data_IF_096535913955
#
_entry.id   IF_096535913955
#
_cell.length_a   1.000
_cell.length_b   1.000
_cell.length_c   1.000
_cell.angle_alpha   90.00
_cell.angle_beta   90.00
_cell.angle_gamma   90.00
#
_symmetry.space_group_name_H-M   'P 1'
#
loop_
_entity.id
_entity.type
_entity.pdbx_description
1 polymer ?
#
# COMPACT_ATOMS: atom_id res chain seq x y z
N UNK A 1 15.28 -11.79 -10.30
CA UNK A 1 15.24 -10.10 -10.32
C UNK A 1 14.90 -8.74 -9.11
N UNK A 2 15.64 -8.09 -8.54
CA UNK A 2 14.89 -7.08 -7.05
C UNK A 2 14.90 -6.27 -7.64
N UNK A 3 13.64 -5.44 -6.67
CA UNK A 3 12.94 -3.92 -6.78
C UNK A 3 13.71 -3.45 -5.48
N UNK A 4 13.87 -1.93 -5.84
CA UNK A 4 13.59 -0.92 -4.69
C UNK A 4 12.74 -0.71 -4.07
N UNK A 5 12.15 -0.53 -3.03
CA UNK A 5 11.31 0.29 -2.12
C UNK A 5 11.49 1.22 -1.43
N UNK A 6 10.38 1.62 -1.94
CA UNK A 6 9.62 3.13 -1.27
C UNK A 6 8.50 2.96 0.23
N UNK A 7 8.55 3.36 1.11
CA UNK A 7 7.39 3.41 2.21
C UNK A 7 7.03 4.75 2.56
N UNK A 8 6.12 5.21 2.11
CA UNK A 8 5.41 6.18 2.25
C UNK A 8 4.51 6.58 4.06
N UNK A 9 4.80 6.96 4.54
CA UNK A 9 5.26 7.20 5.71
C UNK A 9 4.51 8.46 6.63
N UNK A 10 3.79 9.12 5.44
CA UNK A 10 3.28 10.63 6.09
C UNK A 10 1.69 10.03 7.03
N UNK A 11 0.99 11.39 6.73
CA UNK A 11 -0.21 10.78 6.98
C UNK A 11 -0.93 11.33 8.38
N UNK A 12 -1.75 12.16 8.73
CA UNK A 12 -2.43 12.11 10.62
C UNK A 12 -2.39 11.37 11.43
N UNK A 13 -1.92 11.26 12.29
CA UNK A 13 -2.11 10.09 13.43
C UNK A 13 -3.13 10.63 14.21
N UNK A 14 -3.25 11.76 14.22
CA UNK A 14 -4.65 12.32 15.72
C UNK A 14 -5.87 11.15 15.07
N UNK A 15 -6.42 11.36 13.86
CA UNK A 15 -6.86 10.56 13.85
C UNK A 15 -7.35 9.40 14.56
N UNK A 16 -6.79 8.83 14.89
CA UNK A 16 -6.67 7.46 15.71
C UNK A 16 -6.31 7.27 16.77
N UNK A 17 -4.75 7.85 17.32
CA UNK A 17 -4.25 8.77 18.58
C UNK A 17 -3.97 9.97 18.69
N UNK A 18 -4.98 10.98 19.28
CA UNK A 18 -4.80 12.52 19.33
C UNK A 18 -3.40 13.38 19.69
N UNK A 19 -2.20 12.11 20.45
CA UNK A 19 -1.25 12.57 20.88
C UNK A 19 -0.17 11.85 19.84
N UNK A 20 -0.91 11.38 18.90
CA UNK A 20 0.59 10.84 17.18
C UNK A 20 0.34 11.70 16.71
N UNK A 21 1.44 12.46 16.08
CA UNK A 21 1.22 13.58 15.13
C UNK A 21 1.41 12.73 13.55
N UNK A 22 2.18 11.88 13.35
CA UNK A 22 2.36 10.91 12.29
C UNK A 22 1.95 9.85 12.17
N UNK A 23 1.25 9.46 11.64
CA UNK A 23 0.57 8.33 11.39
C UNK A 23 1.46 7.41 11.63
N UNK A 24 2.81 6.92 10.81
CA UNK A 24 3.45 5.79 10.86
C UNK A 24 4.66 5.93 11.94
N UNK A 25 4.13 6.87 13.42
CA UNK A 25 4.83 6.77 14.39
C UNK A 25 3.92 6.02 15.44
N UNK A 26 2.49 5.79 14.97
CA UNK A 26 2.33 5.16 15.80
C UNK A 26 2.09 4.08 16.29
N UNK A 27 2.25 3.55 18.04
CA UNK A 27 2.67 2.51 17.88
C UNK A 27 1.42 1.59 17.81
N UNK A 28 2.24 -0.11 17.39
CA UNK A 28 1.84 -1.15 17.35
C UNK A 28 2.39 -2.24 17.69
N UNK A 29 1.97 -3.12 18.69
CA UNK A 29 2.51 -4.01 19.58
C UNK A 29 3.80 -3.80 19.62
N UNK A 30 4.08 -2.11 20.35
CA UNK A 30 5.31 -2.22 20.71
C UNK A 30 6.15 -1.42 19.61
N UNK A 31 6.05 -1.64 18.74
CA UNK A 31 6.68 -0.66 17.59
C UNK A 31 6.26 0.24 16.68
N UNK A 32 6.55 1.35 16.46
CA UNK A 32 6.11 2.76 15.21
C UNK A 32 5.58 1.71 14.06
N UNK A 33 4.32 1.77 13.78
CA UNK A 33 3.80 1.01 12.74
C UNK A 33 4.80 1.02 11.19
N UNK A 34 5.57 1.99 10.75
CA UNK A 34 6.38 2.17 9.76
C UNK A 34 7.69 1.06 10.40
N UNK A 35 8.13 0.98 11.28
CA UNK A 35 8.78 -0.20 11.51
C UNK A 35 8.30 -1.33 11.53
N UNK A 36 7.66 -1.81 11.40
CA UNK A 36 7.18 -3.12 10.97
C UNK A 36 7.20 -3.25 9.28
N UNK A 37 6.50 -2.11 8.54
CA UNK A 37 6.69 -2.44 7.42
C UNK A 37 8.08 -2.49 6.42
N UNK A 38 9.25 -1.42 7.23
CA UNK A 38 10.47 -1.41 6.91
C UNK A 38 11.12 -2.43 7.27
N UNK A 39 10.50 -3.08 8.08
CA UNK A 39 11.82 -4.11 8.58
C UNK A 39 10.98 -5.35 7.86
N UNK A 40 10.08 -5.87 7.38
CA UNK A 40 9.22 -7.01 6.41
C UNK A 40 10.19 -6.63 4.91
N UNK A 41 10.20 -5.42 4.55
CA UNK A 41 11.12 -5.08 3.46
C UNK A 41 12.43 -5.37 3.09
N UNK A 42 12.83 -5.09 4.09
CA UNK A 42 14.43 -5.49 4.69
C UNK A 42 14.80 -7.17 4.64
N UNK A 43 13.80 -7.76 5.03
CA UNK A 43 13.77 -8.98 5.34
C UNK A 43 13.28 -10.18 4.03
N UNK A 44 12.99 -9.26 3.14
CA UNK A 44 12.16 -9.73 1.70
C UNK A 44 13.12 -10.09 0.57
N UNK A 45 13.27 -10.82 0.23
CA UNK A 45 14.45 -11.70 -1.48
C UNK A 45 14.70 -10.83 -2.21
N UNK A 46 13.06 -10.07 -2.33
CA UNK A 46 13.06 -9.83 -3.43
C UNK A 46 13.19 -7.77 -3.59
N UNK A 47 13.61 -7.34 -2.52
CA UNK A 47 13.82 -5.81 -2.16
C UNK A 47 15.27 -6.15 -1.82
N UNK A 48 15.93 -5.00 -2.82
CA UNK A 48 17.51 -4.62 -2.93
C UNK A 48 17.64 -3.34 -1.85
N UNK A 49 17.11 -2.68 -2.17
CA UNK A 49 16.75 -1.00 -1.02
C UNK A 49 16.26 -0.69 -0.86
N UNK A 50 15.71 -0.32 0.52
CA UNK A 50 14.77 1.19 1.12
C UNK A 50 14.67 2.05 1.56
N UNK A 51 13.39 2.72 0.97
CA UNK A 51 13.49 4.06 0.94
C UNK A 51 12.09 4.80 1.95
N UNK A 52 12.51 5.14 2.95
CA UNK A 52 11.39 5.34 3.89
C UNK A 52 11.38 7.16 3.98
N UNK A 53 10.03 7.22 3.65
CA UNK A 53 9.53 8.89 3.12
C UNK A 53 8.73 9.16 4.42
N UNK A 54 9.55 10.25 5.09
CA UNK A 54 8.66 10.89 6.69
C UNK A 54 8.73 12.48 6.60
N UNK A 55 8.07 13.00 7.66
CA UNK A 55 8.08 14.38 7.42
C UNK A 55 9.11 14.81 8.04
N UNK A 56 9.50 14.01 9.43
CA UNK A 56 10.63 14.59 9.73
C UNK A 56 11.18 12.99 10.49
N UNK A 57 12.53 12.93 10.99
CA UNK A 57 13.01 12.04 11.19
C UNK A 57 13.50 12.07 12.81
N UNK A 58 12.42 13.20 13.05
CA UNK A 58 12.20 12.85 14.94
C UNK A 58 11.21 12.11 15.44
N UNK A 59 11.79 11.08 16.26
CA UNK A 59 11.06 10.48 16.80
C UNK A 59 10.71 8.80 15.99
N UNK A 60 11.61 8.53 15.03
CA UNK A 60 11.82 7.80 14.66
C UNK A 60 12.62 6.27 15.26
N UNK A 61 13.70 6.61 15.99
CA UNK A 61 14.41 5.84 16.84
C UNK A 61 15.57 5.09 15.85
N UNK A 62 16.50 4.27 17.13
CA UNK A 62 17.49 3.60 16.17
C UNK A 62 17.24 2.81 15.31
N UNK A 63 16.06 2.18 15.30
CA UNK A 63 15.61 1.07 13.79
C UNK A 63 15.96 1.54 12.55
N UNK A 64 16.06 3.21 12.24
CA UNK A 64 16.29 3.27 11.02
C UNK A 64 18.24 2.98 10.38
N UNK A 65 18.91 2.93 11.50
CA UNK A 65 20.19 2.44 11.22
C UNK A 65 20.58 1.04 10.19
N UNK A 66 19.52 0.31 10.43
CA UNK A 66 19.37 -0.97 9.88
C UNK A 66 18.43 -0.84 8.42
N UNK A 67 17.59 -0.58 8.02
CA UNK A 67 16.77 -0.28 7.13
C UNK A 67 17.16 0.13 6.00
N UNK A 68 17.84 1.35 5.77
CA UNK A 68 18.36 1.86 4.78
C UNK A 68 18.25 3.09 4.73
N UNK A 69 17.92 4.38 3.78
CA UNK A 69 18.05 5.46 3.49
C UNK A 69 16.37 6.12 4.17
N UNK A 70 16.83 7.49 5.10
CA UNK A 70 15.63 7.93 5.50
C UNK A 70 15.39 9.31 4.50
N UNK A 71 14.64 9.63 3.65
CA UNK A 71 14.28 10.36 3.25
C UNK A 71 13.13 11.76 3.59
N UNK A 72 13.42 12.83 4.26
CA UNK A 72 12.65 13.72 5.13
C UNK A 72 12.23 14.61 3.76
N UNK A 73 10.97 14.42 3.76
CA UNK A 73 9.91 15.05 3.09
C UNK A 73 8.39 15.55 3.35
N UNK A 74 7.66 16.18 3.84
CA UNK A 74 6.24 16.92 3.96
C UNK A 74 6.24 17.76 2.61
N UNK A 75 5.88 17.30 1.56
CA UNK A 75 5.51 17.96 0.31
C UNK A 75 3.85 16.80 0.00
N UNK A 76 3.43 17.07 -1.05
CA UNK A 76 2.30 16.61 -1.33
C UNK A 76 3.04 14.87 -1.58
N UNK A 77 1.64 14.22 -2.03
CA UNK A 77 1.66 12.62 -2.03
C UNK A 77 3.02 12.03 -3.10
N UNK A 78 3.04 12.97 -4.17
CA UNK A 78 3.54 12.75 -5.43
C UNK A 78 5.40 13.30 -5.34
N UNK A 79 4.72 14.59 -4.53
CA UNK A 79 6.09 15.20 -4.23
C UNK A 79 6.74 14.30 -3.24
N UNK A 80 6.83 13.23 -2.07
CA UNK A 80 6.87 12.18 -1.02
C UNK A 80 7.24 11.23 -2.29
N UNK A 81 6.67 10.67 -3.13
CA UNK A 81 6.39 9.81 -3.99
C UNK A 81 8.11 10.02 -4.60
N UNK A 82 7.99 11.39 -5.43
CA UNK A 82 9.49 11.47 -6.15
C UNK A 82 10.69 11.83 -5.08
N UNK A 83 10.56 12.01 -4.28
CA UNK A 83 11.27 12.25 -2.97
C UNK A 83 12.37 10.54 -2.91
N UNK A 84 11.24 9.81 -2.54
CA UNK A 84 11.67 8.69 -2.35
C UNK A 84 12.04 7.76 -3.33
N UNK A 85 11.65 8.08 -4.39
CA UNK A 85 12.32 7.22 -6.09
C UNK A 85 13.47 8.09 -6.24
N UNK A 86 13.72 9.30 -5.76
CA UNK A 86 14.94 9.96 -6.49
C UNK A 86 16.03 9.73 -5.58
N UNK A 87 15.81 8.84 -3.82
CA UNK A 87 16.67 8.37 -3.08
C UNK A 87 17.77 6.81 -4.03
N UNK A 88 17.07 6.31 -4.70
CA UNK A 88 17.69 5.45 -5.76
C UNK A 88 18.24 5.61 -6.98
N UNK A 89 19.32 4.85 -7.18
CA UNK A 89 20.50 5.36 -8.62
C UNK A 89 19.91 4.13 -9.79
N UNK A 90 19.41 4.32 -10.75
CA UNK A 90 19.10 3.48 -11.60
C UNK A 90 17.87 3.39 -12.13
N UNK A 91 17.32 2.49 -13.23
CA UNK A 91 15.85 1.97 -13.84
C UNK A 91 15.31 0.96 -13.02
N UNK A 92 15.47 0.33 -11.97
CA UNK A 92 14.31 -0.47 -11.66
C UNK A 92 13.65 0.26 -11.05
N UNK A 93 12.57 -1.08 -11.08
CA UNK A 93 11.27 -0.78 -11.24
C UNK A 93 11.30 -0.50 -9.34
N UNK A 94 10.21 0.19 -8.93
CA UNK A 94 10.31 0.12 -7.40
C UNK A 94 8.86 -0.08 -6.99
N UNK A 95 8.80 -0.70 -5.94
CA UNK A 95 7.75 -1.13 -5.01
C UNK A 95 7.22 0.22 -4.19
N UNK A 96 6.15 1.04 -4.74
CA UNK A 96 5.63 1.83 -3.80
C UNK A 96 4.81 1.17 -2.91
N UNK A 97 4.94 1.69 -1.71
CA UNK A 97 3.95 0.91 -0.52
C UNK A 97 4.14 2.13 0.95
N UNK A 98 2.54 2.02 1.36
CA UNK A 98 2.34 2.69 2.61
C UNK A 98 2.71 2.51 3.73
N UNK A 99 3.35 3.23 4.76
CA UNK A 99 3.78 2.26 6.20
C UNK A 99 2.48 2.16 7.23
N UNK A 100 1.44 1.96 6.86
CA UNK A 100 0.10 2.03 7.71
C UNK A 100 -0.20 0.74 7.51
N UNK A 101 0.86 -0.89 6.88
CA UNK A 101 -0.14 -2.03 6.42
C UNK A 101 1.16 -3.02 7.58
N UNK A 102 1.12 -2.56 8.98
CA UNK A 102 2.04 -2.98 10.06
C UNK A 102 2.08 -4.97 10.11
N UNK A 103 1.09 -5.58 9.50
CA UNK A 103 0.73 -7.07 9.36
C UNK A 103 1.68 -7.15 8.07
N UNK A 104 2.11 -6.73 7.64
CA UNK A 104 2.99 -6.95 5.95
C UNK A 104 4.27 -8.03 6.49
N UNK A 105 4.33 -9.27 5.26
CA UNK A 105 5.18 -10.01 5.09
C UNK A 105 6.35 -10.21 4.56
N UNK A 106 7.67 -10.48 4.48
CA UNK A 106 8.83 -10.90 3.44
C UNK A 106 7.74 -11.41 2.54
N UNK A 107 7.29 -12.82 2.74
CA UNK A 107 6.58 -13.61 1.98
C UNK A 107 5.49 -13.07 1.04
N UNK A 108 4.91 -12.39 1.67
CA UNK A 108 3.97 -11.27 0.63
C UNK A 108 4.17 -10.48 0.01
N UNK A 109 5.53 -9.50 0.17
CA UNK A 109 6.30 -8.69 -0.53
C UNK A 109 7.17 -9.46 -1.51
N UNK A 110 7.76 -10.36 -1.37
CA UNK A 110 8.16 -11.49 -2.27
C UNK A 110 6.98 -12.03 -3.99
N UNK A 111 5.97 -13.12 -2.93
CA UNK A 111 5.06 -13.21 -3.97
C UNK A 111 4.53 -11.96 -4.62
N UNK A 112 4.24 -10.55 -4.35
CA UNK A 112 3.34 -9.99 -4.69
C UNK A 112 4.97 -9.11 -6.21
N UNK A 113 5.82 -9.30 -5.72
CA UNK A 113 6.36 -8.57 -6.90
C UNK A 113 7.17 -9.73 -7.61
N UNK A 114 7.00 -11.32 -7.57
CA UNK A 114 7.41 -11.60 -8.89
C UNK A 114 6.75 -12.06 -9.59
N UNK A 115 4.89 -12.50 -9.50
CA UNK A 115 3.85 -11.93 -9.66
C UNK A 115 3.27 -11.02 -10.84
N UNK A 116 4.31 -9.75 -10.18
CA UNK A 116 3.99 -8.41 -10.77
C UNK A 116 5.03 -8.25 -11.73
N UNK A 117 6.19 -8.76 -11.57
CA UNK A 117 7.12 -8.80 -12.62
C UNK A 117 6.92 -9.82 -13.89
N UNK A 118 6.14 -11.08 -13.32
CA UNK A 118 5.72 -12.24 -14.81
C UNK A 118 4.87 -11.22 -15.35
N UNK A 119 3.72 -10.24 -14.83
CA UNK A 119 3.20 -9.72 -16.29
C UNK A 119 3.68 -8.58 -16.95
N UNK A 120 5.09 -8.11 -16.93
CA UNK A 120 5.77 -6.99 -17.91
C UNK A 120 4.88 -5.92 -17.95
N UNK A 121 3.97 -5.94 -17.16
CA UNK A 121 3.60 -4.83 -17.33
C UNK A 121 4.08 -3.41 -16.35
N UNK A 122 4.42 -1.83 -17.22
CA UNK A 122 4.79 -1.00 -16.53
C UNK A 122 4.49 -0.50 -14.96
N UNK A 123 2.96 -0.66 -14.57
CA UNK A 123 2.09 -0.53 -13.06
C UNK A 123 1.61 -1.77 -12.68
N UNK A 124 1.98 -2.26 -11.39
CA UNK A 124 0.90 -3.29 -11.06
C UNK A 124 0.44 -3.05 -10.14
N UNK A 125 -0.77 -3.13 -9.72
CA UNK A 125 -1.58 -3.01 -8.19
C UNK A 125 -2.44 -4.44 -7.99
N UNK A 126 -2.05 -4.77 -6.63
CA UNK A 126 -2.79 -6.10 -5.76
C UNK A 126 -4.35 -5.34 -5.69
N UNK A 127 -4.74 -6.66 -5.69
CA UNK A 127 -6.10 -6.99 -5.57
C UNK A 127 -6.52 -8.16 -4.86
N UNK A 128 -7.00 -7.87 -3.25
CA UNK A 128 -7.21 -8.88 -2.30
C UNK A 128 -8.84 -9.32 -2.15
N UNK A 129 -9.09 -10.28 -2.46
CA UNK A 129 -10.54 -10.90 -2.26
C UNK A 129 -11.41 -10.54 -1.03
N UNK A 130 -12.59 -10.09 -1.29
CA UNK A 130 -13.42 -10.05 0.44
C UNK A 130 -13.38 -11.09 1.35
N UNK A 131 -13.34 -12.63 0.76
CA UNK A 131 -13.09 -13.86 1.35
C UNK A 131 -11.60 -13.88 2.24
N UNK A 132 -10.80 -13.77 1.74
CA UNK A 132 -9.02 -13.73 1.82
C UNK A 132 -9.03 -12.77 2.91
N UNK A 133 -9.35 -11.47 2.64
CA UNK A 133 -9.40 -10.49 3.56
C UNK A 133 -10.23 -10.39 5.22
N UNK A 134 -11.36 -11.02 4.96
CA UNK A 134 -12.07 -11.18 6.08
C UNK A 134 -11.47 -12.32 7.05
N UNK A 135 -11.05 -13.54 6.23
CA UNK A 135 -10.49 -14.90 7.03
C UNK A 135 -9.10 -14.92 7.86
N UNK A 136 -8.44 -13.38 7.40
CA UNK A 136 -7.03 -13.34 7.96
C UNK A 136 -6.79 -12.09 9.08
N UNK A 137 -8.09 -11.13 9.07
CA UNK A 137 -8.69 -10.05 9.42
C UNK A 137 -9.57 -10.04 9.83
N UNK A 138 -10.42 -10.93 10.62
CA UNK A 138 -11.44 -10.80 11.22
C UNK A 138 -12.10 -9.71 11.87
N UNK A 139 -13.39 -8.53 11.33
CA UNK A 139 -13.33 -7.76 12.13
C UNK A 139 -12.91 -6.54 11.51
N UNK A 140 -12.47 -6.59 10.38
CA UNK A 140 -11.61 -5.71 9.91
C UNK A 140 -12.96 -4.78 9.09
N UNK A 141 -12.56 -3.43 9.21
CA UNK A 141 -13.81 -3.00 8.31
C UNK A 141 -13.59 -1.99 6.63
N UNK A 142 -13.05 -2.58 6.23
CA UNK A 142 -12.72 -2.01 4.76
C UNK A 142 -13.80 -2.06 3.67
N UNK A 143 -13.59 -1.13 2.48
CA UNK A 143 -14.15 -0.92 1.46
C UNK A 143 -13.94 -1.87 0.67
N UNK A 144 -15.26 -2.43 0.07
CA UNK A 144 -15.20 -3.59 -1.01
C UNK A 144 -15.75 -3.55 -2.15
N UNK A 145 -14.87 -3.10 -3.10
CA UNK A 145 -15.64 -2.53 -4.50
C UNK A 145 -16.04 -3.91 -5.49
N UNK A 146 -16.92 -3.87 -6.04
CA UNK A 146 -17.55 -4.82 -5.93
C UNK A 146 -17.27 -5.14 -8.06
N UNK A 147 -16.30 -5.70 -8.58
CA UNK A 147 -16.03 -6.39 -10.04
C UNK A 147 -16.80 -7.14 -10.37
N UNK A 148 -17.06 -7.43 -11.52
CA UNK A 148 -17.79 -8.68 -12.25
C UNK A 148 -17.24 -9.95 -11.48
N UNK A 149 -15.75 -9.95 -11.13
CA UNK A 149 -15.31 -11.48 -10.51
C UNK A 149 -15.71 -11.64 -9.05
N UNK A 150 -16.48 -10.55 -8.48
CA UNK A 150 -16.82 -10.80 -7.14
C UNK A 150 -16.13 -9.43 -6.02
N UNK A 151 -16.46 -9.39 -4.89
CA UNK A 151 -15.81 -8.22 -4.18
C UNK A 151 -14.47 -8.44 -3.68
N UNK A 152 -13.77 -7.05 -4.49
CA UNK A 152 -12.18 -7.16 -3.94
C UNK A 152 -12.07 -6.20 -2.85
N UNK A 153 -10.29 -5.84 -2.27
CA UNK A 153 -10.38 -4.57 -2.50
C UNK A 153 -8.87 -4.19 -2.57
N UNK A 154 -8.26 -3.25 -2.72
CA UNK A 154 -7.28 -2.51 -3.29
C UNK A 154 -5.90 -3.08 -2.55
N UNK A 155 -5.14 -3.50 -2.69
CA UNK A 155 -3.78 -3.25 -1.46
C UNK A 155 -2.91 -1.62 -1.59
N UNK A 156 -2.14 -1.74 -0.62
CA UNK A 156 -1.33 -0.84 0.00
C UNK A 156 0.10 -0.44 -1.05
N UNK A 157 -0.03 -1.04 -1.94
CA UNK A 157 1.52 -0.75 -2.86
C UNK A 157 0.59 -1.12 -4.17
N UNK A 158 1.94 -0.60 -4.69
CA UNK A 158 2.16 -1.01 -6.54
C UNK A 158 3.71 -1.23 -7.23
N UNK A 159 3.88 -1.93 -7.73
CA UNK A 159 5.09 -2.44 -8.47
C UNK A 159 5.23 -1.02 -10.13
N UNK A 160 6.30 -0.64 -9.94
CA UNK A 160 5.70 0.36 -10.88
C UNK A 160 7.05 0.79 -11.27
N UNK A 161 7.07 1.13 -12.55
CA UNK A 161 8.33 1.50 -13.76
C UNK A 161 8.25 3.23 -13.05
N UNK A 162 9.63 3.39 -12.63
CA UNK A 162 10.52 4.90 -12.33
C UNK A 162 9.97 6.24 -13.29
N UNK A 163 10.35 5.58 -14.66
CA UNK A 163 9.99 6.41 -15.54
C UNK A 163 8.30 7.10 -15.66
N UNK A 164 6.96 5.85 -15.39
CA UNK A 164 6.09 6.10 -15.33
C UNK A 164 5.65 7.24 -14.04
N UNK A 165 6.50 6.81 -13.18
CA UNK A 165 5.82 8.12 -11.60
C UNK A 165 6.28 9.43 -12.42
N UNK A 166 7.73 9.96 -12.89
CA UNK A 166 8.22 11.03 -13.64
C UNK A 166 7.16 11.63 -14.42
N UNK A 167 7.07 10.73 -15.29
CA UNK A 167 6.05 11.32 -16.55
C UNK A 167 4.82 11.90 -16.32
N UNK A 168 4.34 11.01 -15.25
CA UNK A 168 2.65 10.85 -14.44
C UNK A 168 2.51 12.26 -13.43
N UNK A 169 3.33 12.95 -13.18
CA UNK A 169 3.09 13.31 -11.72
C UNK A 169 1.98 14.37 -11.23
N UNK A 170 1.17 15.41 -12.82
CA UNK A 170 0.30 15.17 -12.49
C UNK A 170 -1.04 14.74 -12.38
N UNK A 171 -1.51 13.61 -13.41
CA UNK A 171 -1.93 12.93 -13.03
C UNK A 171 -1.80 11.81 -11.64
N UNK A 172 -0.88 11.60 -11.28
CA UNK A 172 -0.93 11.11 -9.97
C UNK A 172 -1.68 11.94 -8.69
N UNK A 173 -1.01 13.32 -8.96
CA UNK A 173 -1.79 13.87 -8.22
C UNK A 173 -3.29 14.16 -8.06
N UNK A 174 -3.85 14.02 -9.05
CA UNK A 174 -5.34 14.27 -9.08
C UNK A 174 -5.57 13.19 -8.90
N UNK A 175 -5.72 11.77 -9.14
CA UNK A 175 -6.36 10.54 -8.82
C UNK A 175 -6.24 10.70 -7.06
N UNK A 176 -4.56 11.07 -6.76
CA UNK A 176 -4.66 10.87 -5.17
C UNK A 176 -5.74 12.16 -4.33
N UNK A 177 -5.66 13.25 -5.09
CA UNK A 177 -6.74 14.18 -4.72
C UNK A 177 -8.06 13.94 -4.16
N UNK A 178 -8.44 13.48 -5.45
CA UNK A 178 -9.67 13.05 -5.70
C UNK A 178 -10.67 11.60 -4.94
N UNK A 179 -9.54 11.05 -4.39
CA UNK A 179 -10.38 9.20 -4.34
C UNK A 179 -11.06 8.87 -3.14
N UNK A 180 -11.03 9.78 -2.21
CA UNK A 180 -12.05 10.54 -1.20
C UNK A 180 -13.56 11.37 -2.22
N UNK A 181 -13.27 11.25 -3.27
CA UNK A 181 -15.15 11.91 -4.10
C UNK A 181 -15.44 11.18 -5.05
N UNK A 182 -16.08 10.57 -5.60
CA UNK A 182 -16.73 9.63 -6.70
C UNK A 182 -16.93 10.39 -7.85
N UNK A 183 -17.29 11.78 -7.56
CA UNK A 183 -18.15 12.83 -8.91
C UNK A 183 -16.74 13.51 -9.11
N UNK A 184 -15.43 13.95 -8.79
CA UNK A 184 -14.51 14.52 -8.74
C UNK A 184 -13.48 13.29 -9.75
N UNK A 185 -13.32 12.18 -8.88
CA UNK A 185 -12.67 10.84 -9.65
C UNK A 185 -13.39 10.78 -10.97
N UNK A 186 -14.89 10.78 -11.33
CA UNK A 186 -15.26 10.55 -12.63
C UNK A 186 -14.64 11.39 -13.43
N UNK A 187 -14.34 12.65 -13.10
CA UNK A 187 -13.98 13.32 -14.07
C UNK A 187 -12.52 13.37 -14.35
N UNK A 188 -11.77 12.70 -13.70
CA UNK A 188 -10.08 11.90 -13.96
C UNK A 188 -10.55 10.40 -14.93
N UNK A 189 -11.18 10.15 -14.29
CA UNK A 189 -11.17 8.13 -14.53
C UNK A 189 -12.48 7.78 -15.75
N UNK A 190 -13.15 9.08 -15.65
CA UNK A 190 -14.46 8.88 -16.85
C UNK A 190 -15.44 8.41 -16.21
N UNK A 191 -16.77 8.94 -15.99
CA UNK A 191 -18.19 8.51 -15.60
C UNK A 191 -18.61 7.65 -16.53
N UNK A 192 -18.40 6.57 -17.14
CA UNK A 192 -18.92 5.81 -17.57
C UNK A 192 -18.22 4.46 -16.53
N UNK A 193 -16.86 4.94 -16.88
CA UNK A 193 -16.43 3.65 -15.95
C UNK A 193 -17.01 3.62 -14.33
N UNK A 194 -16.91 4.31 -13.63
CA UNK A 194 -17.41 4.62 -12.20
C UNK A 194 -19.06 4.27 -12.70
N UNK A 195 -19.51 4.63 -13.17
CA UNK A 195 -21.01 3.90 -13.17
C UNK A 195 -21.06 2.45 -13.60
N UNK A 196 -19.79 1.97 -14.30
CA UNK A 196 -19.88 0.27 -14.20
C UNK A 196 -19.50 0.01 -12.96
N UNK A 197 -18.25 0.29 -12.44
CA UNK A 197 -17.99 0.49 -11.41
C UNK A 197 -18.85 0.02 -9.94
N UNK A 198 -20.12 1.06 -9.68
CA UNK A 198 -20.89 1.05 -8.78
C UNK A 198 -22.27 0.09 -9.19
N UNK A 199 -22.35 -0.53 -10.38
CA UNK A 199 -23.35 -1.66 -10.81
C UNK A 199 -22.37 -2.89 -10.31
N UNK A 200 -21.16 -2.54 -10.23
CA UNK A 200 -20.34 -4.02 -9.93
C UNK A 200 -20.24 -4.62 -11.41
N UNK A 201 -20.23 -4.19 -12.38
CA UNK A 201 -20.06 -4.52 -14.02
C UNK A 201 -18.58 -4.43 -14.08
N UNK A 202 -18.05 -3.61 -13.91
CA UNK A 202 -16.37 -3.28 -14.35
C UNK A 202 -15.97 -4.57 -14.28
N UNK A 203 -14.80 -4.73 -15.32
CA UNK A 203 -13.86 -6.65 -15.14
C UNK A 203 -12.29 -5.85 -14.85
N UNK A 204 -11.44 -6.84 -14.57
CA UNK A 204 -10.30 -6.58 -14.20
C UNK A 204 -9.33 -6.19 -15.35
N UNK A 205 -9.87 -6.41 -16.44
CA UNK A 205 -8.95 -6.33 -17.51
C UNK A 205 -9.48 -4.81 -18.16
N UNK A 206 -11.14 -4.65 -17.85
CA UNK A 206 -11.04 -2.61 -18.22
C UNK A 206 -10.53 -1.58 -17.28
N UNK A 207 -10.11 -2.45 -15.57
CA UNK A 207 -9.59 -1.70 -14.87
C UNK A 207 -8.08 -1.55 -15.42
N UNK A 208 -7.51 -2.29 -15.91
CA UNK A 208 -5.98 -2.60 -16.04
C UNK A 208 -5.48 -1.83 -17.60
N UNK A 209 -6.80 -1.89 -18.39
CA UNK A 209 -6.75 -0.93 -19.58
C UNK A 209 -7.13 0.57 -19.28
N UNK A 210 -7.70 0.33 -18.26
CA UNK A 210 -7.85 2.29 -17.59
C UNK A 210 -6.46 2.53 -16.99
N UNK A 211 -6.01 1.56 -16.17
CA UNK A 211 -4.72 1.88 -15.21
C UNK A 211 -3.41 2.64 -16.88
N UNK A 212 -3.44 1.52 -17.87
CA UNK A 212 -2.95 1.90 -18.61
C UNK A 212 -3.02 3.08 -19.47
N UNK A 213 -4.25 3.68 -19.12
CA UNK A 213 -4.30 4.89 -20.31
C UNK A 213 -3.91 6.54 -19.62
N UNK A 214 -4.23 6.18 -17.98
CA UNK A 214 -4.21 7.10 -17.20
C UNK A 214 -2.51 7.11 -17.17
N UNK A 215 -1.78 6.28 -17.00
CA UNK A 215 -0.03 6.48 -17.03
C UNK A 215 0.21 6.21 -18.60
N UNK A 216 -0.02 6.20 -19.63
CA UNK A 216 0.48 5.85 -21.05
C UNK A 216 1.43 4.51 -21.37
N UNK A 217 1.08 4.08 -20.38
CA UNK A 217 1.77 2.63 -20.32
C UNK A 217 1.00 1.41 -20.51
N UNK A 218 1.26 0.47 -19.98
CA UNK A 218 0.76 -0.55 -19.22
C UNK A 218 0.59 -1.12 -17.79
N UNK A 219 -1.01 -1.37 -17.95
CA UNK A 219 -1.45 -1.62 -16.37
C UNK A 219 -1.92 -3.02 -16.22
N UNK A 220 -1.29 -3.76 -14.92
CA UNK A 220 -2.03 -4.93 -14.25
C UNK A 220 -2.64 -4.78 -13.28
N UNK A 221 -3.37 -6.05 -12.66
CA UNK A 221 -3.86 -5.97 -11.54
C UNK A 221 -3.40 -7.88 -11.09
N UNK A 222 -2.65 -7.83 -10.22
CA UNK A 222 -2.55 -9.50 -9.59
C UNK A 222 -3.42 -9.51 -8.21
N UNK A 223 -3.83 -10.68 -8.24
CA UNK A 223 -4.94 -10.91 -6.89
C UNK A 223 -3.62 -12.17 -6.43
N UNK A 224 -4.04 -11.21 -4.72
CA UNK A 224 -3.02 -11.62 -3.98
C UNK A 224 -3.88 -12.78 -2.48
N UNK A 225 -3.89 -13.65 -2.40
CA UNK A 225 -4.27 -14.36 -0.96
C UNK A 225 -3.49 -13.30 0.29
N UNK A 226 -2.68 -13.06 -0.20
CA UNK A 226 -1.56 -12.51 1.48
C UNK A 226 -2.74 -11.32 1.90
N UNK A 227 -3.79 -11.20 2.06
CA UNK A 227 -4.90 -9.94 3.32
C UNK A 227 -3.88 -8.91 3.65
N UNK A 228 -3.21 -9.35 4.21
CA UNK A 228 -1.75 -8.14 5.23
C UNK A 228 -1.50 -6.94 3.69
N UNK A 229 -1.38 -7.40 2.33
CA UNK A 229 -1.23 -6.27 1.46
C UNK A 229 -2.27 -4.99 1.64
N UNK A 230 -3.95 -5.76 2.00
CA UNK A 230 -4.99 -4.39 1.61
C UNK A 230 -5.01 -4.37 2.92
N UNK A 231 -4.53 -4.58 4.77
CA UNK A 231 -4.75 -4.24 5.75
C UNK A 231 -4.01 -2.85 6.61
N UNK A 232 -4.21 -1.68 5.94
CA UNK A 232 -4.20 -0.77 6.50
C UNK A 232 -4.68 -0.39 7.98
N UNK A 233 -4.29 0.07 8.57
CA UNK A 233 -4.55 0.82 9.97
C UNK A 233 -5.26 2.46 9.78
N UNK A 234 -6.33 2.54 9.57
CA UNK A 234 -6.81 3.63 8.93
C UNK A 234 -7.65 4.43 10.44
N UNK A 235 -8.22 3.60 11.28
CA UNK A 235 -9.22 3.29 12.69
C UNK A 235 -8.13 3.09 13.59
N UNK A 236 -9.16 3.55 15.01
CA UNK A 236 -9.05 2.61 16.76
C UNK A 236 -8.92 1.16 16.31
N UNK A 237 -9.97 0.53 15.75
CA UNK A 237 -10.56 -0.88 15.65
C UNK A 237 -9.51 -1.68 14.45
N UNK A 238 -9.14 -1.25 13.62
CA UNK A 238 -7.69 -1.90 12.66
C UNK A 238 -6.60 -2.02 13.81
N UNK A 239 -6.66 -1.34 14.72
CA UNK A 239 -5.42 -0.86 15.79
C UNK A 239 -5.09 -2.58 16.69
N UNK A 240 -6.72 -2.88 17.06
CA UNK A 240 -6.92 -3.63 17.68
C UNK A 240 -6.79 -5.20 16.82
N UNK A 241 -7.13 -4.97 15.43
CA UNK A 241 -7.16 -6.11 14.76
C UNK A 241 -5.72 -6.62 14.16
N UNK A 242 -4.76 -5.33 14.26
CA UNK A 242 -3.35 -5.71 13.64
C UNK A 242 -2.96 -6.20 14.95
N UNK A 243 -2.82 -5.79 16.31
CA UNK A 243 -2.08 -6.45 17.43
C UNK A 243 -2.52 -7.76 17.05
N UNK A 244 -3.59 -7.86 17.16
CA UNK A 244 -3.97 -9.16 17.18
C UNK A 244 -3.52 -10.19 16.28
N UNK A 245 -3.77 -10.14 15.27
CA UNK A 245 -3.08 -10.83 14.29
C UNK A 245 -0.92 -11.09 14.07
N UNK A 246 -0.85 -9.53 14.81
CA UNK A 246 0.68 -9.17 14.76
C UNK A 246 1.20 -10.55 16.08
N UNK A 247 0.11 -10.31 17.47
CA UNK A 247 0.52 -11.61 18.10
C UNK A 247 -0.16 -13.06 18.11
N UNK A 248 -0.78 -13.51 17.22
CA UNK A 248 -1.26 -14.88 16.77
C UNK A 248 0.46 -15.18 16.11
N UNK A 249 0.77 -14.39 15.23
CA UNK A 249 2.30 -14.90 14.67
C UNK A 249 2.74 -14.93 15.14
N UNK A 250 3.30 -14.22 16.57
CA UNK A 250 4.47 -14.52 17.08
C UNK A 250 4.17 -15.76 18.36
N UNK A 251 3.42 -16.16 18.68
CA UNK A 251 2.83 -16.61 19.34
C UNK A 251 2.73 -18.04 18.80
N UNK A 252 2.41 -18.25 17.14
CA UNK A 252 2.28 -19.68 16.73
C UNK A 252 0.72 -20.40 16.82
N UNK A 253 -0.20 -19.19 17.52
CA UNK A 253 -1.83 -19.17 17.96
C UNK A 253 -2.49 -18.69 16.51
N UNK A 254 -3.72 -19.24 16.37
CA UNK A 254 -4.43 -18.56 15.22
C UNK A 254 -5.51 -17.37 16.04
N UNK A 255 -5.49 -16.00 15.05
CA UNK A 255 -6.49 -15.32 15.88
C UNK A 255 -7.64 -15.65 16.00
N UNK A 256 -7.97 -15.55 17.46
CA UNK A 256 -9.06 -15.66 18.33
C UNK A 256 -10.16 -15.14 17.94
N UNK A 257 -11.45 -16.00 16.99
CA UNK A 257 -12.65 -14.94 16.27
C UNK A 257 -12.96 -13.99 17.19
N UNK A 258 -13.31 -14.33 18.49
CA UNK A 258 -14.24 -13.99 19.69
C UNK A 258 -13.31 -13.22 20.72
N UNK A 259 -13.19 -11.70 20.58
CA UNK A 259 -13.46 -11.15 21.79
C UNK A 259 -14.67 -10.09 21.49
N UNK A 260 -15.82 -10.20 22.56
CA UNK A 260 -17.18 -9.18 22.56
C UNK A 260 -16.35 -8.15 23.20
#
# INVERSE_FOLDING_TARGET
>A
MTVDAVVLAGGDGAVIDPSCRFKGLLPIAGKPMVQWVAEALRDAEMIREVAVVVPTAEGLGAWVDDIGKIVVSDGSFVDNVVAGVGAFRGDRRVLLTTGDIPAITPAALDDFVRQSLDTGADAVYPLVRKDDMLSEFPGSERTFVRLATGPVTGGNMMLIDPEIIMANQEIGGRIFATRKNPVAMARVIGMRFVVRLLLGRLTVVEVERKLGQLIGGTGAAVYTTHASIGADVDKPVDVVVAERVLYARSTGRAPDSQAE
#
